data_IF_304262162236
#
_entry.id   IF_304262162236
#
_cell.length_a   1.000
_cell.length_b   1.000
_cell.length_c   1.000
_cell.angle_alpha   90.00
_cell.angle_beta   90.00
_cell.angle_gamma   90.00
#
_symmetry.space_group_name_H-M   'P 1'
#
loop_
_entity.id
_entity.type
_entity.pdbx_description
1 polymer ?
#
# COMPACT_ATOMS: atom_id res chain seq x y z
N UNK A 1 1.81 13.62 -3.84
CA UNK A 1 0.99 13.28 -2.03
C UNK A 1 -0.45 12.81 -2.17
N UNK A 2 -0.13 11.50 -1.39
CA UNK A 2 -1.80 11.32 -1.82
C UNK A 2 -2.27 11.30 -0.14
N UNK A 3 -3.77 11.65 -0.09
CA UNK A 3 -3.83 11.67 1.73
C UNK A 3 -5.08 10.17 1.59
N UNK A 4 -4.58 9.75 2.41
CA UNK A 4 -5.79 8.08 2.70
C UNK A 4 -6.77 8.20 4.39
N UNK A 5 -7.84 7.40 4.32
CA UNK A 5 -8.08 7.03 5.24
C UNK A 5 -9.25 8.97 6.72
N UNK A 6 -8.99 9.47 5.36
CA UNK A 6 -9.59 10.95 5.39
C UNK A 6 -10.57 11.09 4.65
N UNK A 7 -12.19 11.64 4.89
CA UNK A 7 -13.52 11.49 3.80
C UNK A 7 -13.15 13.16 3.55
N UNK A 8 -12.28 13.62 4.33
CA UNK A 8 -12.27 15.23 3.33
C UNK A 8 -11.41 15.53 1.71
N UNK A 9 -10.41 14.44 2.12
CA UNK A 9 -9.44 13.66 0.83
C UNK A 9 -9.22 12.92 0.02
N UNK A 10 -9.93 11.62 0.62
CA UNK A 10 -10.39 10.13 -0.21
C UNK A 10 -11.67 9.93 0.16
N UNK A 11 -12.17 9.03 -0.85
CA UNK A 11 -13.00 8.18 -0.99
C UNK A 11 -13.01 6.21 -0.52
N UNK A 12 -11.55 6.08 -1.36
CA UNK A 12 -10.89 5.06 -1.20
C UNK A 12 -11.35 4.04 -0.01
N UNK A 13 -11.79 3.28 0.23
CA UNK A 13 -11.62 2.27 0.63
C UNK A 13 -11.33 1.04 0.96
N UNK A 14 -10.71 0.69 2.77
CA UNK A 14 -10.01 -0.59 2.51
C UNK A 14 -10.48 -1.94 3.02
N UNK A 15 -10.49 -3.21 2.78
CA UNK A 15 -10.92 -4.07 2.96
C UNK A 15 -9.81 -5.05 3.22
N UNK A 16 -9.86 -5.27 4.90
CA UNK A 16 -8.56 -6.19 5.01
C UNK A 16 -9.11 -7.93 4.68
N UNK A 17 -8.02 -8.14 4.02
CA UNK A 17 -8.13 -10.01 3.52
C UNK A 17 -7.62 -10.54 3.67
N UNK A 18 -7.72 -12.00 4.05
CA UNK A 18 -6.28 -13.22 4.70
C UNK A 18 -6.68 -14.32 3.90
N UNK A 19 -7.51 -14.33 3.19
CA UNK A 19 -7.77 -15.87 2.29
C UNK A 19 -9.23 -14.87 0.82
N UNK A 20 -8.89 -16.04 0.39
CA UNK A 20 -10.02 -16.31 -1.21
C UNK A 20 -11.44 -15.76 -0.86
N UNK A 21 -12.15 -16.33 0.14
CA UNK A 21 -12.85 -16.21 0.67
C UNK A 21 -13.49 -14.57 1.17
N UNK A 22 -12.73 -13.91 1.94
CA UNK A 22 -12.68 -12.50 2.05
C UNK A 22 -12.60 -11.60 0.68
N UNK A 23 -12.02 -12.12 -0.35
CA UNK A 23 -11.50 -11.65 -1.31
C UNK A 23 -13.18 -11.62 -2.42
N UNK A 24 -13.57 -13.16 -2.45
CA UNK A 24 -15.37 -13.02 -2.83
C UNK A 24 -16.44 -12.29 -2.01
N UNK A 25 -15.81 -12.03 -0.73
CA UNK A 25 -16.90 -11.33 0.07
C UNK A 25 -16.71 -9.79 0.10
N UNK A 26 -15.46 -9.33 -0.59
CA UNK A 26 -14.95 -7.99 -1.03
C UNK A 26 -16.44 -6.88 -1.14
N UNK A 27 -16.28 -5.03 -0.90
CA UNK A 27 -17.21 -4.79 -2.03
C UNK A 27 -16.42 -4.25 -2.96
N UNK A 28 -17.54 -4.33 -4.14
CA UNK A 28 -17.23 -3.34 -5.25
C UNK A 28 -16.34 -1.94 -4.91
N UNK A 29 -15.28 -2.16 -5.56
CA UNK A 29 -14.43 -0.55 -5.83
C UNK A 29 -13.72 -0.93 -4.25
N UNK A 30 -13.44 -1.61 -3.03
CA UNK A 30 -12.59 -1.21 -2.36
C UNK A 30 -11.24 -2.07 -2.83
N UNK A 31 -10.41 -1.25 -2.05
CA UNK A 31 -8.56 -1.64 -2.47
C UNK A 31 -8.52 -2.71 -1.48
N UNK A 32 -8.50 -4.15 -1.24
CA UNK A 32 -7.65 -5.35 -0.61
C UNK A 32 -6.65 -4.82 0.49
N UNK A 33 -6.71 -5.19 1.50
CA UNK A 33 -5.74 -5.03 2.21
C UNK A 33 -5.15 -6.05 2.79
N UNK A 34 -3.82 -6.92 2.84
CA UNK A 34 -3.37 -7.52 3.31
C UNK A 34 -1.78 -7.09 4.04
N UNK A 35 -1.81 -8.23 5.20
CA UNK A 35 -0.80 -7.92 5.41
C UNK A 35 0.44 -8.78 4.57
N UNK A 36 1.52 -8.85 4.52
CA UNK A 36 2.67 -9.21 3.67
C UNK A 36 2.88 -10.91 4.20
N UNK A 37 2.77 -11.85 3.28
CA UNK A 37 3.41 -13.08 3.90
C UNK A 37 3.31 -13.58 2.25
N UNK A 38 4.20 -14.22 2.40
CA UNK A 38 5.32 -14.77 1.27
C UNK A 38 4.32 -16.12 0.99
N UNK A 39 3.69 -17.02 1.50
CA UNK A 39 2.87 -17.99 1.52
C UNK A 39 1.71 -17.49 0.81
N UNK A 40 1.24 -16.12 1.03
CA UNK A 40 -0.09 -15.12 -0.25
C UNK A 40 0.38 -15.00 -1.50
N UNK A 41 1.66 -15.30 -2.03
CA UNK A 41 2.03 -15.08 -3.27
C UNK A 41 0.91 -15.05 -4.65
N UNK A 42 0.90 -16.57 -3.92
CA UNK A 42 -0.72 -17.01 -5.15
C UNK A 42 -2.14 -16.09 -4.97
N UNK A 43 -2.18 -15.55 -3.95
CA UNK A 43 -3.51 -14.62 -4.20
C UNK A 43 -2.86 -13.30 -4.51
N UNK A 44 -1.61 -12.56 -4.61
CA UNK A 44 -1.37 -11.12 -5.02
C UNK A 44 -1.31 -11.71 -6.63
N UNK A 45 -0.96 -12.95 -7.23
CA UNK A 45 -0.75 -13.34 -8.26
C UNK A 45 -2.44 -13.34 -9.02
N UNK A 46 -3.07 -13.63 -7.92
CA UNK A 46 -4.46 -13.70 -8.40
C UNK A 46 -5.11 -12.41 -9.09
N UNK A 47 -4.58 -11.19 -7.48
CA UNK A 47 -5.28 -9.77 -8.28
C UNK A 47 -5.11 -9.38 -9.28
N UNK A 48 -3.37 -9.45 -9.42
CA UNK A 48 -2.61 -9.15 -10.36
C UNK A 48 -3.55 -9.49 -11.60
N UNK A 49 -3.55 -10.62 -11.80
CA UNK A 49 -4.30 -11.16 -13.24
C UNK A 49 -5.99 -10.68 -13.47
N UNK A 50 -6.26 -10.28 -12.47
CA UNK A 50 -7.95 -10.39 -12.57
C UNK A 50 -8.22 -8.69 -12.47
N UNK A 51 -7.14 -7.39 -12.29
CA UNK A 51 -7.44 -6.62 -11.95
C UNK A 51 -7.79 -5.90 -10.75
N UNK A 52 -7.48 -6.45 -9.65
CA UNK A 52 -8.30 -6.52 -8.56
C UNK A 52 -7.12 -5.41 -7.85
N UNK A 53 -7.77 -4.22 -7.88
CA UNK A 53 -6.73 -4.03 -6.67
C UNK A 53 -6.32 -3.78 -5.28
N UNK A 54 -4.74 -4.19 -4.72
CA UNK A 54 -4.79 -4.33 -3.67
C UNK A 54 -3.69 -3.78 -3.25
N UNK A 55 -3.14 -3.73 -2.21
CA UNK A 55 -2.67 -2.85 -0.66
C UNK A 55 -1.70 -4.02 -0.18
N UNK A 56 -0.52 -3.47 -0.12
CA UNK A 56 -0.22 -4.80 1.14
C UNK A 56 0.93 -3.91 2.45
N UNK A 57 0.37 -3.96 3.52
CA UNK A 57 1.61 -3.81 4.91
C UNK A 57 2.66 -4.86 4.23
N UNK A 58 4.13 -4.05 4.67
CA UNK A 58 5.68 -4.33 4.86
C UNK A 58 6.25 -3.41 6.05
N UNK A 59 7.16 -4.27 6.61
CA UNK A 59 7.85 -3.80 6.96
C UNK A 59 9.22 -4.19 6.47
N UNK A 60 10.04 -4.51 5.28
CA UNK A 60 11.31 -4.53 4.56
C UNK A 60 11.18 -3.99 2.93
N UNK A 61 12.55 -3.93 2.49
CA UNK A 61 12.74 -3.64 0.99
C UNK A 61 12.27 -4.84 0.38
N UNK A 62 12.68 -5.67 0.94
CA UNK A 62 12.55 -7.28 0.01
C UNK A 62 10.84 -7.35 0.03
N UNK A 63 10.00 -7.07 0.41
CA UNK A 63 8.46 -7.60 0.78
C UNK A 63 8.34 -6.05 -0.11
N UNK A 64 8.41 -4.91 0.15
CA UNK A 64 8.32 -3.96 -1.10
C UNK A 64 8.71 -4.44 -2.59
N UNK A 65 9.78 -5.46 -2.94
CA UNK A 65 9.97 -5.32 -4.18
C UNK A 65 9.18 -6.42 -4.66
N UNK A 66 8.70 -7.56 -4.21
CA UNK A 66 7.80 -8.71 -4.52
C UNK A 66 6.83 -7.87 -4.71
N UNK A 67 6.08 -7.42 -3.65
CA UNK A 67 4.24 -6.54 -4.03
C UNK A 67 4.66 -5.54 -4.90
N UNK A 68 5.39 -5.04 -5.25
CA UNK A 68 5.47 -4.05 -6.05
C UNK A 68 5.21 -4.55 -7.86
N UNK A 69 6.38 -5.73 -8.09
CA UNK A 69 6.59 -6.52 -9.27
C UNK A 69 5.15 -7.48 -9.42
N UNK A 70 4.13 -7.26 -8.52
CA UNK A 70 2.80 -7.71 -8.25
C UNK A 70 1.87 -6.99 -8.86
N UNK A 71 2.33 -5.72 -8.95
CA UNK A 71 1.53 -4.96 -9.58
C UNK A 71 0.41 -4.22 -7.59
N UNK A 72 0.61 -4.29 -7.04
CA UNK A 72 0.15 -3.53 -5.72
C UNK A 72 0.19 -2.06 -5.97
N UNK A 73 -1.36 -1.74 -5.60
CA UNK A 73 -1.70 -0.38 -5.66
C UNK A 73 -1.00 1.01 -4.56
N UNK A 74 -0.69 -0.11 -3.30
CA UNK A 74 -0.38 0.85 -2.23
C UNK A 74 1.02 -0.26 -1.08
N UNK A 75 1.80 0.37 -0.76
CA UNK A 75 2.63 -0.30 0.02
C UNK A 75 2.93 0.37 1.44
N UNK A 76 2.00 -0.01 2.36
CA UNK A 76 1.86 0.64 3.50
C UNK A 76 2.66 -0.18 4.42
N UNK A 77 3.42 1.03 5.26
CA UNK A 77 4.13 1.09 6.40
C UNK A 77 4.72 2.43 7.56
N UNK A 78 4.31 1.55 8.75
CA UNK A 78 4.57 2.49 10.24
C UNK A 78 5.55 3.19 10.17
N UNK A 79 6.96 3.16 9.21
CA UNK A 79 8.27 3.38 9.85
C UNK A 79 8.58 4.59 8.49
N UNK A 80 8.43 5.61 9.25
CA UNK A 80 8.75 7.05 8.24
C UNK A 80 10.63 6.40 7.37
N UNK A 81 11.49 6.15 8.23
CA UNK A 81 12.48 5.87 7.67
C UNK A 81 12.70 5.01 6.66
N UNK A 82 11.99 3.72 7.22
CA UNK A 82 12.11 2.70 6.03
C UNK A 82 10.91 3.98 4.67
N UNK A 83 9.99 4.07 4.72
CA UNK A 83 9.01 4.43 3.67
C UNK A 83 10.38 5.52 2.81
N UNK A 84 10.79 6.62 3.71
CA UNK A 84 11.92 7.08 2.43
C UNK A 84 12.82 6.60 1.86
N UNK A 85 13.21 5.35 2.07
CA UNK A 85 14.24 3.86 1.47
C UNK A 85 13.75 3.55 0.07
N UNK A 86 12.26 3.19 0.57
CA UNK A 86 11.14 2.83 -0.23
C UNK A 86 10.58 3.60 -1.08
N UNK A 87 10.78 5.05 -0.82
CA UNK A 87 10.03 5.78 -2.22
C UNK A 87 11.17 6.41 -2.86
N UNK A 88 12.56 6.25 -2.47
CA UNK A 88 13.99 6.59 -3.44
C UNK A 88 14.12 5.14 -3.94
N UNK A 89 13.94 4.30 -3.85
CA UNK A 89 13.45 2.95 -4.93
C UNK A 89 12.14 2.96 -5.57
N UNK A 90 11.21 3.51 -5.17
CA UNK A 90 9.66 3.28 -5.93
C UNK A 90 10.58 4.08 -7.49
N UNK A 91 10.71 5.09 -6.82
CA UNK A 91 11.18 6.37 -8.10
C UNK A 91 12.46 6.27 -8.89
N UNK A 92 13.32 5.38 -8.24
CA UNK A 92 14.61 4.80 -9.05
C UNK A 92 14.16 3.75 -10.26
N UNK A 93 13.45 2.89 -9.72
CA UNK A 93 12.37 1.58 -10.58
C UNK A 93 11.79 1.81 -11.20
N UNK A 94 11.05 3.15 -11.19
CA UNK A 94 9.67 3.89 -11.52
C UNK A 94 8.82 3.04 -11.52
N UNK A 95 8.34 2.72 -10.41
CA UNK A 95 6.93 1.55 -9.57
C UNK A 95 6.13 2.81 -9.55
N UNK A 96 4.98 2.06 -10.05
CA UNK A 96 3.60 2.16 -10.13
C UNK A 96 3.20 2.18 -8.41
N UNK A 97 3.32 1.69 -7.96
CA UNK A 97 3.16 0.92 -6.36
C UNK A 97 3.93 2.22 -5.45
N UNK A 98 2.70 2.83 -4.65
CA UNK A 98 2.67 4.05 -4.16
C UNK A 98 3.14 3.72 -2.66
N UNK A 99 3.95 4.70 -2.17
CA UNK A 99 4.94 4.30 -0.62
C UNK A 99 3.35 5.30 0.57
N UNK A 100 3.22 4.89 0.99
CA UNK A 100 1.90 5.11 1.66
C UNK A 100 2.80 4.81 3.38
N UNK A 101 2.65 5.66 4.32
CA UNK A 101 3.15 5.42 5.34
C UNK A 101 1.95 5.75 6.22
N UNK A 102 1.83 5.38 7.54
CA UNK A 102 0.63 5.44 8.81
C UNK A 102 1.00 6.23 9.44
N UNK A 103 0.09 7.27 9.94
CA UNK A 103 0.87 8.47 10.60
C UNK A 103 -0.36 9.51 10.85
N UNK A 104 -0.40 10.16 12.46
CA UNK A 104 -1.22 11.21 12.13
C UNK A 104 -0.79 12.56 11.69
N UNK A 105 -2.20 13.04 11.35
CA UNK A 105 -2.23 14.28 9.85
C UNK A 105 -0.95 15.43 10.60
N UNK A 106 -0.52 16.01 12.15
CA UNK A 106 0.30 16.63 12.01
C UNK A 106 1.44 16.17 11.40
N UNK A 107 1.93 14.96 10.78
CA UNK A 107 3.20 14.65 10.70
C UNK A 107 2.98 14.83 8.88
N UNK A 108 2.29 15.50 8.43
CA UNK A 108 2.16 15.49 6.82
C UNK A 108 3.15 16.64 6.23
N UNK A 109 3.58 17.29 7.08
CA UNK A 109 4.46 18.29 6.51
C UNK A 109 5.63 17.61 6.00
N UNK A 110 6.34 16.92 7.42
CA UNK A 110 7.66 15.83 7.32
C UNK A 110 7.41 15.02 6.38
N UNK A 111 6.15 14.27 6.27
CA UNK A 111 6.04 13.24 5.18
C UNK A 111 6.27 14.09 3.40
N UNK A 112 5.91 15.03 3.83
CA UNK A 112 5.94 15.64 2.36
C UNK A 112 7.47 16.30 2.50
N UNK A 113 8.02 16.57 2.87
CA UNK A 113 9.74 17.23 3.12
C UNK A 113 10.53 15.98 2.78
N UNK A 114 10.16 14.42 2.92
CA UNK A 114 10.78 13.21 2.57
C UNK A 114 10.06 13.31 1.32
N UNK A 115 9.26 13.45 0.47
CA UNK A 115 8.59 13.47 -0.84
C UNK A 115 7.89 12.34 -0.73
N UNK A 116 7.51 11.39 0.40
CA UNK A 116 6.88 10.04 0.29
C UNK A 116 5.50 10.27 -0.23
N UNK A 117 5.41 9.28 -1.42
CA UNK A 117 3.81 9.52 -1.98
C UNK A 117 2.73 9.76 -1.39
N UNK A 118 2.31 9.29 -0.16
CA UNK A 118 1.41 9.42 1.02
C UNK A 118 1.16 9.52 2.04
N UNK A 119 0.28 9.64 2.33
CA UNK A 119 0.30 9.06 4.01
C UNK A 119 -1.57 8.23 4.33
N UNK A 120 -1.19 7.59 5.22
CA UNK A 120 -3.08 6.91 5.84
C UNK A 120 -2.79 7.90 7.36
N UNK A 121 -4.09 8.54 7.30
CA UNK A 121 -4.48 9.00 8.45
C UNK A 121 -4.79 8.14 9.71
N UNK A 122 -4.20 8.07 10.58
CA UNK A 122 -4.33 7.04 11.76
C UNK A 122 -4.28 8.53 12.98
#
# INVERSE_FOLDING_TARGET
>A
MIILNDKRFSDEKFCEVKNRIDIENSENNSTLLFQYNEDDINLYKFCQKNGVEFAVEITSITEFIFIHNLGAKYAFCDDIELAKNLQKIADNYLSDTKVIVKAPLKKLEKIALLEIDGIFVI
#
